data_IF_809763140367
#
_entry.id   IF_809763140367
#
_cell.length_a   1.000
_cell.length_b   1.000
_cell.length_c   1.000
_cell.angle_alpha   90.00
_cell.angle_beta   90.00
_cell.angle_gamma   90.00
#
_symmetry.space_group_name_H-M   'P 1'
#
loop_
_entity.id
_entity.type
_entity.pdbx_description
1 polymer ?
#
# COMPACT_ATOMS: atom_id res chain seq x y z
N UNK A 1 -19.06 10.27 7.86
CA UNK A 1 -17.47 10.12 8.00
C UNK A 1 -17.02 9.66 8.98
N UNK A 2 -16.35 8.80 9.02
CA UNK A 2 -15.93 8.30 10.28
C UNK A 2 -14.72 9.22 11.12
N UNK A 3 -14.93 9.80 12.48
CA UNK A 3 -14.73 10.42 12.64
C UNK A 3 -13.07 10.51 13.04
N UNK A 4 -12.53 11.42 12.61
CA UNK A 4 -10.86 11.15 12.67
C UNK A 4 -10.80 11.24 13.95
N UNK A 5 -9.71 10.71 14.53
CA UNK A 5 -8.80 11.09 16.12
C UNK A 5 -7.17 11.56 15.76
N UNK A 6 -6.72 12.22 16.76
CA UNK A 6 -5.52 12.70 16.98
C UNK A 6 -4.73 11.40 17.83
N UNK A 7 -5.40 10.63 18.28
CA UNK A 7 -4.59 9.58 19.67
C UNK A 7 -5.41 8.53 19.10
N UNK A 8 -4.32 7.68 19.22
CA UNK A 8 -5.05 6.03 19.57
C UNK A 8 -5.27 5.75 21.07
N UNK A 9 -6.17 4.70 21.18
CA UNK A 9 -6.76 4.30 22.07
C UNK A 9 -5.94 3.26 22.79
N UNK A 10 -5.49 2.61 23.95
CA UNK A 10 -4.93 1.29 24.64
C UNK A 10 -5.75 0.25 23.60
N UNK A 11 -6.56 -0.19 23.59
CA UNK A 11 -6.99 -1.29 22.17
C UNK A 11 -6.33 -1.08 21.08
N UNK A 12 -5.92 0.33 20.39
CA UNK A 12 -5.08 0.17 19.10
C UNK A 12 -4.31 -0.07 19.21
N UNK A 13 -3.60 0.39 20.27
CA UNK A 13 -2.09 -0.10 20.96
C UNK A 13 -1.68 -1.62 20.85
N UNK A 14 -2.92 -2.04 21.34
CA UNK A 14 -2.64 -3.27 21.77
C UNK A 14 -2.63 -4.51 20.12
N UNK A 15 -3.75 -3.70 19.64
CA UNK A 15 -3.88 -4.40 18.77
C UNK A 15 -2.41 -4.02 17.22
N UNK A 16 -2.02 -3.05 17.63
CA UNK A 16 -1.26 -2.99 16.42
C UNK A 16 0.47 -3.84 16.63
N UNK A 17 0.63 -4.17 17.95
CA UNK A 17 1.75 -5.26 18.41
C UNK A 17 1.82 -6.30 17.80
N UNK A 18 1.15 -7.36 17.66
CA UNK A 18 1.26 -8.40 16.44
C UNK A 18 1.55 -8.35 15.26
N UNK A 19 2.94 -9.04 14.80
CA UNK A 19 4.05 -8.88 13.87
C UNK A 19 3.26 -9.83 12.50
N UNK A 20 2.32 -10.68 12.83
CA UNK A 20 0.96 -11.30 12.25
C UNK A 20 0.00 -10.20 12.09
N UNK A 21 0.48 -9.37 10.93
CA UNK A 21 -0.69 -8.56 10.50
C UNK A 21 0.08 -7.69 8.84
N UNK A 22 -0.96 -7.28 8.46
CA UNK A 22 -0.53 -6.58 6.95
C UNK A 22 -0.30 -4.68 7.36
N UNK A 23 1.01 -4.42 7.09
CA UNK A 23 0.66 -2.86 7.50
C UNK A 23 1.67 -2.43 6.52
N UNK A 24 0.83 -1.21 6.09
CA UNK A 24 0.89 -1.07 4.55
C UNK A 24 1.22 1.07 5.01
N UNK A 25 2.31 0.99 4.31
CA UNK A 25 2.87 2.47 4.69
C UNK A 25 2.78 3.14 3.06
N UNK A 26 2.35 4.25 2.80
CA UNK A 26 2.25 5.03 1.79
C UNK A 26 2.70 6.26 2.16
N UNK A 27 4.13 6.43 0.94
CA UNK A 27 5.04 7.46 1.05
C UNK A 27 4.82 7.96 -0.11
N UNK A 28 5.61 9.48 -0.21
CA UNK A 28 5.91 10.30 -1.45
C UNK A 28 7.23 9.96 -1.44
N UNK A 29 7.19 10.08 -3.14
CA UNK A 29 8.68 9.65 -3.98
C UNK A 29 9.17 10.93 -4.11
N UNK A 30 10.50 11.31 -4.42
CA UNK A 30 10.98 12.81 -4.61
C UNK A 30 9.99 13.53 -6.16
N UNK A 31 9.79 12.89 -6.91
CA UNK A 31 8.78 13.38 -7.84
C UNK A 31 7.48 13.49 -7.57
N UNK A 32 7.04 13.61 -6.18
CA UNK A 32 5.07 13.75 -6.01
C UNK A 32 4.82 12.81 -6.14
N UNK A 33 4.88 11.61 -6.78
CA UNK A 33 4.34 10.66 -6.73
C UNK A 33 3.91 9.70 -5.77
N UNK A 34 2.85 8.90 -5.62
CA UNK A 34 2.70 7.65 -4.62
C UNK A 34 3.46 6.66 -4.39
N UNK A 35 3.55 6.20 -3.25
CA UNK A 35 4.26 4.58 -3.32
C UNK A 35 4.12 4.02 -1.98
N UNK A 36 3.50 2.52 -2.20
CA UNK A 36 3.36 1.84 -1.09
C UNK A 36 4.03 0.49 -0.54
N UNK A 37 4.57 0.43 0.97
CA UNK A 37 5.18 -0.23 0.98
C UNK A 37 4.71 -1.12 1.88
N UNK A 38 4.74 -2.69 2.04
CA UNK A 38 4.45 -3.84 2.92
C UNK A 38 5.79 -3.19 4.30
N UNK A 39 5.02 -3.19 5.23
CA UNK A 39 6.08 -2.51 6.46
C UNK A 39 5.09 -3.10 7.91
N UNK A 40 5.15 -4.56 8.21
CA UNK A 40 4.40 -5.36 8.86
C UNK A 40 5.30 -4.84 10.25
N UNK A 41 6.02 -4.47 10.74
CA UNK A 41 6.81 -3.94 11.94
C UNK A 41 6.54 -2.34 12.08
N UNK A 42 4.86 -1.96 11.11
CA UNK A 42 4.44 -0.33 12.16
C UNK A 42 3.64 -0.76 13.27
N UNK A 43 3.75 -0.35 14.65
CA UNK A 43 3.15 -0.08 15.34
C UNK A 43 2.82 1.17 16.19
N UNK A 44 1.91 0.84 16.99
CA UNK A 44 1.92 2.20 17.82
C UNK A 44 2.86 2.27 19.14
N UNK A 45 3.83 2.94 19.43
CA UNK A 45 4.53 3.48 20.38
C UNK A 45 3.84 3.70 21.87
N UNK A 46 2.79 4.62 21.84
CA UNK A 46 2.15 5.51 22.71
C UNK A 46 0.32 6.09 21.85
N UNK A 47 -0.13 6.75 22.72
CA UNK A 47 -1.44 7.49 22.00
C UNK A 47 -1.12 8.44 20.41
N UNK A 48 0.01 8.71 20.75
CA UNK A 48 0.49 9.94 19.44
C UNK A 48 1.86 9.32 18.44
N UNK A 49 2.56 8.23 18.76
CA UNK A 49 3.74 8.11 18.12
C UNK A 49 3.34 6.29 17.53
N UNK A 50 3.72 6.40 16.05
CA UNK A 50 3.92 5.42 15.29
C UNK A 50 5.54 5.10 15.02
N UNK A 51 5.92 3.93 15.04
CA UNK A 51 7.28 3.31 14.90
C UNK A 51 7.37 2.73 14.00
N UNK A 52 8.51 1.93 13.05
CA UNK A 52 8.22 1.20 11.84
C UNK A 52 10.22 0.85 12.23
N UNK A 53 10.23 -0.42 12.09
CA UNK A 53 11.09 -0.85 12.25
C UNK A 53 11.91 -1.49 10.91
N UNK A 54 13.39 -1.05 10.70
CA UNK A 54 14.06 -0.96 9.70
C UNK A 54 15.13 -2.79 10.16
N UNK A 55 14.65 -3.77 8.82
CA UNK A 55 15.00 -4.96 9.05
C UNK A 55 15.95 -4.91 7.40
N UNK A 56 15.13 -4.59 6.25
CA UNK A 56 15.66 -4.43 4.96
C UNK A 56 15.75 -3.21 4.62
N UNK A 57 16.65 -2.65 3.74
CA UNK A 57 16.94 -1.50 2.71
C UNK A 57 15.35 -1.52 2.19
N UNK A 58 15.10 -0.16 1.24
CA UNK A 58 14.39 -0.16 0.33
C UNK A 58 13.77 1.42 0.43
N UNK A 59 13.01 1.97 -1.20
CA UNK A 59 13.44 3.27 -1.04
C UNK A 59 11.98 3.79 -0.16
N UNK A 60 10.96 3.27 0.11
CA UNK A 60 10.63 3.76 0.84
C UNK A 60 11.09 4.52 2.28
N UNK A 61 11.99 4.02 2.56
CA UNK A 61 12.66 4.48 3.96
C UNK A 61 13.43 5.98 3.98
N UNK A 62 13.65 5.99 2.27
CA UNK A 62 14.41 7.28 2.09
C UNK A 62 13.32 7.98 1.69
N UNK A 63 12.29 7.73 0.98
CA UNK A 63 11.21 9.12 0.87
C UNK A 63 10.32 9.62 2.36
N UNK A 64 10.39 8.72 3.18
CA UNK A 64 9.70 9.22 4.14
C UNK A 64 10.57 9.87 4.98
N UNK A 65 11.98 9.84 4.75
CA UNK A 65 12.89 11.03 5.16
C UNK A 65 12.83 12.65 4.20
N UNK A 66 12.34 12.24 3.36
CA UNK A 66 12.81 12.96 1.78
C UNK A 66 11.47 14.08 2.38
N UNK A 67 10.58 13.51 2.08
CA UNK A 67 9.09 13.99 2.29
C UNK A 67 8.59 13.29 3.70
N UNK A 68 8.14 14.06 4.63
CA UNK A 68 7.76 13.51 5.89
C UNK A 68 6.57 13.28 6.21
N UNK A 69 5.03 13.33 5.23
CA UNK A 69 4.24 12.99 5.05
C UNK A 69 4.09 11.73 4.95
N UNK A 70 3.39 10.64 5.78
CA UNK A 70 3.00 9.65 5.35
C UNK A 70 1.78 9.19 5.48
N UNK A 71 1.05 8.19 4.74
CA UNK A 71 -0.09 7.53 4.94
C UNK A 71 -0.12 6.21 5.43
N UNK A 72 -0.88 5.86 6.18
CA UNK A 72 -0.53 4.05 6.62
C UNK A 72 -1.96 3.22 6.96
N UNK A 73 -1.95 2.25 6.49
CA UNK A 73 -3.09 1.37 7.17
C UNK A 73 -2.83 -0.16 7.55
N UNK A 74 -3.01 -0.09 8.71
CA UNK A 74 -3.08 -1.41 9.54
C UNK A 74 -4.09 -2.81 9.83
N UNK A 75 -4.25 -4.07 8.65
CA UNK A 75 -4.96 -4.87 8.90
C UNK A 75 -4.60 -6.04 9.79
N UNK A 76 -5.29 -6.30 10.61
CA UNK A 76 -5.23 -7.20 11.56
C UNK A 76 -5.80 -9.21 10.50
N UNK A 77 -5.11 -9.98 11.14
CA UNK A 77 -5.86 -11.25 10.30
C UNK A 77 -6.91 -11.57 10.23
N UNK A 78 -8.11 -10.68 11.79
CA UNK A 78 -9.09 -10.85 11.75
C UNK A 78 -9.96 -10.13 10.77
N UNK A 79 -9.27 -8.97 9.64
CA UNK A 79 -10.10 -8.10 8.77
C UNK A 79 -10.17 -7.12 9.38
N UNK A 80 -9.53 -6.66 10.87
CA UNK A 80 -10.67 -5.57 11.33
C UNK A 80 -9.30 -4.43 10.74
N UNK A 81 -9.64 -3.71 10.52
CA UNK A 81 -8.32 -2.28 9.09
C UNK A 81 -8.67 -1.08 10.21
N UNK A 82 -7.47 -0.66 10.24
CA UNK A 82 -7.83 1.39 10.52
C UNK A 82 -6.35 1.78 9.51
N UNK A 83 -6.66 3.12 9.32
CA UNK A 83 -6.09 4.04 8.34
C UNK A 83 -5.39 5.45 9.29
N UNK A 84 -4.82 5.59 8.79
CA UNK A 84 -4.37 7.10 9.19
C UNK A 84 -3.31 7.84 8.33
N UNK A 85 -3.14 8.99 8.87
CA UNK A 85 -1.23 9.43 8.58
C UNK A 85 -0.85 9.98 9.74
N UNK A 86 0.86 9.83 10.08
CA UNK A 86 1.62 10.60 10.08
C UNK A 86 2.72 11.10 9.73
N UNK A 87 3.57 12.19 10.49
CA UNK A 87 4.78 12.71 9.85
C UNK A 87 6.18 12.54 10.47
N UNK A 88 6.93 11.72 9.37
CA UNK A 88 8.35 10.79 9.84
C UNK A 88 9.10 12.35 10.85
N UNK A 89 9.19 12.07 11.67
CA UNK A 89 10.46 12.78 12.72
C UNK A 89 12.18 12.45 12.85
N UNK A 90 12.25 11.45 13.47
CA UNK A 90 14.19 10.94 12.93
C UNK A 90 13.72 9.32 12.90
N UNK A 91 14.72 8.92 13.40
CA UNK A 91 15.47 7.47 13.49
C UNK A 91 16.62 7.55 14.95
N UNK A 92 16.36 6.42 15.29
CA UNK A 92 17.47 5.59 16.31
C UNK A 92 18.02 4.37 15.81
N UNK A 93 19.17 3.95 16.16
CA UNK A 93 19.51 2.64 16.13
C UNK A 93 19.84 1.72 17.48
N UNK A 94 19.49 2.44 18.54
CA UNK A 94 19.49 2.31 19.74
C UNK A 94 18.46 2.83 21.07
N UNK A 95 18.10 1.82 22.31
CA UNK A 95 16.94 2.77 22.81
C UNK A 95 15.93 1.41 23.06
N UNK A 96 14.60 2.12 23.91
CA UNK A 96 14.13 0.55 24.07
C UNK A 96 12.82 0.49 23.52
N UNK A 97 12.62 1.46 21.74
CA UNK A 97 12.05 0.56 20.97
C UNK A 97 12.60 -0.62 20.08
N UNK A 98 13.99 -0.12 20.11
CA UNK A 98 14.74 -0.99 18.71
C UNK A 98 15.35 -2.14 19.97
N UNK A 99 15.21 -2.17 21.21
CA UNK A 99 15.31 -3.41 21.92
C UNK A 99 13.81 -4.05 21.92
N UNK A 100 12.80 -3.70 22.17
CA UNK A 100 11.54 -4.11 22.02
C UNK A 100 11.51 -4.91 20.76
N UNK A 101 11.74 -4.43 19.32
CA UNK A 101 11.71 -4.82 17.91
C UNK A 101 12.88 -6.13 18.05
N UNK A 102 13.99 -6.38 18.76
CA UNK A 102 14.86 -7.36 18.51
C UNK A 102 14.89 -8.24 19.47
N UNK A 103 13.56 -7.96 20.26
CA UNK A 103 13.01 -9.26 21.12
C UNK A 103 11.94 -9.65 20.83
N UNK A 104 11.28 -9.12 19.83
CA UNK A 104 9.91 -10.04 19.02
C UNK A 104 10.81 -11.42 18.43
N UNK A 105 9.77 -12.25 18.46
CA UNK A 105 10.24 -13.96 18.15
C UNK A 105 10.95 -13.86 16.52
N UNK A 106 10.55 -13.45 15.83
CA UNK A 106 10.82 -13.17 14.08
C UNK A 106 12.34 -12.53 14.34
N UNK A 107 12.76 -11.88 15.18
CA UNK A 107 13.98 -11.29 15.09
C UNK A 107 15.06 -11.87 16.22
N UNK A 108 14.56 -11.82 17.62
CA UNK A 108 15.06 -12.70 19.02
C UNK A 108 16.19 -13.90 18.25
N UNK A 109 15.64 -14.62 18.01
CA UNK A 109 16.84 -16.00 17.32
C UNK A 109 17.50 -15.41 16.82
N UNK A 110 17.35 -14.58 15.53
CA UNK A 110 17.90 -14.62 14.11
C UNK A 110 18.98 -13.33 14.53
N UNK A 111 20.50 -14.43 14.82
CA UNK A 111 21.71 -13.71 15.08
C UNK A 111 22.02 -12.79 13.80
N UNK A 112 21.64 -13.15 12.66
CA UNK A 112 22.02 -12.64 11.47
C UNK A 112 21.37 -11.12 10.97
N UNK A 113 19.65 -11.42 11.15
CA UNK A 113 18.70 -10.32 10.81
C UNK A 113 17.89 -9.29 11.99
N UNK A 114 18.57 -8.71 12.30
CA UNK A 114 17.70 -7.88 13.86
C UNK A 114 17.52 -6.51 13.29
N UNK A 115 16.43 -5.82 13.88
CA UNK A 115 16.29 -4.64 13.26
C UNK A 115 17.38 -3.46 13.56
N UNK A 116 18.17 -2.75 12.94
CA UNK A 116 19.54 -2.36 12.65
C UNK A 116 18.58 -0.23 12.83
N UNK A 117 17.34 -0.30 12.49
CA UNK A 117 17.14 1.36 12.92
C UNK A 117 15.28 1.22 13.14
N UNK A 118 15.66 1.73 14.10
CA UNK A 118 13.50 2.56 14.12
C UNK A 118 13.34 3.72 13.62
N UNK A 119 12.27 4.18 13.19
CA UNK A 119 11.78 5.31 12.53
C UNK A 119 10.50 5.67 13.85
N UNK A 120 10.52 7.25 13.76
CA UNK A 120 9.64 7.79 14.60
C UNK A 120 8.90 8.59 13.94
N UNK A 121 6.90 8.23 13.96
CA UNK A 121 6.70 9.16 13.27
C UNK A 121 5.41 9.95 14.26
N UNK A 122 5.06 10.98 13.94
CA UNK A 122 4.16 11.88 14.53
C UNK A 122 2.66 11.18 14.26
N UNK A 123 1.44 11.30 14.82
CA UNK A 123 0.26 10.44 14.36
C UNK A 123 -0.26 12.17 14.34
N UNK A 124 -0.75 12.36 12.89
CA UNK A 124 -1.20 13.49 12.33
C UNK A 124 -3.32 12.81 12.71
N UNK A 125 -3.75 12.37 12.46
CA UNK A 125 -4.98 11.37 12.50
C UNK A 125 -4.84 10.13 12.47
N UNK A 126 -5.30 9.75 12.68
CA UNK A 126 -6.46 7.95 12.79
C UNK A 126 -7.62 7.65 12.67
N UNK A 127 -8.32 7.12 11.44
CA UNK A 127 -9.59 6.51 11.50
C UNK A 127 -9.81 5.20 12.42
N UNK A 128 -11.08 5.24 13.17
CA UNK A 128 -11.38 4.65 13.95
C UNK A 128 -11.66 3.11 13.20
N UNK A 129 -11.47 1.63 14.02
CA UNK A 129 -11.34 0.35 13.55
C UNK A 129 -12.86 0.29 12.42
N UNK A 130 -12.14 0.11 11.62
CA UNK A 130 -13.45 -0.28 10.13
C UNK A 130 -13.21 -2.27 10.06
N UNK A 131 -14.37 -2.72 9.26
CA UNK A 131 -14.55 -4.00 8.51
C UNK A 131 -14.20 -4.19 7.65
N UNK A 132 -13.83 -4.86 7.14
CA UNK A 132 -14.33 -4.95 5.24
C UNK A 132 -15.31 -5.56 4.87
N UNK A 133 -15.96 -4.12 3.86
CA UNK A 133 -17.06 -5.01 4.01
C UNK A 133 -17.60 -6.20 2.79
N UNK A 134 -17.78 -7.39 3.12
CA UNK A 134 -16.78 -8.40 2.34
C UNK A 134 -18.05 -8.87 1.27
N UNK A 135 -19.61 -8.60 1.20
CA UNK A 135 -20.53 -8.66 0.68
C UNK A 135 -19.77 -7.70 -0.64
N UNK A 136 -20.19 -5.97 -0.15
CA UNK A 136 -20.39 -5.23 -1.17
C UNK A 136 -18.73 -5.75 -2.09
N UNK A 137 -17.63 -6.52 -1.26
CA UNK A 137 -16.68 -6.62 -1.97
C UNK A 137 -16.95 -7.47 -3.00
N UNK A 138 -17.48 -8.77 -2.62
CA UNK A 138 -17.64 -9.77 -3.57
C UNK A 138 -19.03 -9.41 -4.59
N UNK A 139 -19.92 -8.46 -4.68
CA UNK A 139 -20.58 -8.11 -5.48
C UNK A 139 -19.43 -7.33 -6.50
N UNK A 140 -18.51 -5.81 -6.10
CA UNK A 140 -17.93 -5.39 -6.69
C UNK A 140 -17.23 -6.13 -7.80
N UNK A 141 -16.49 -7.57 -6.92
CA UNK A 141 -15.32 -7.94 -7.73
C UNK A 141 -16.05 -8.79 -8.88
N UNK A 142 -17.43 -9.38 -9.19
CA UNK A 142 -18.14 -9.71 -10.02
C UNK A 142 -18.58 -8.70 -10.99
N UNK A 143 -18.51 -7.81 -10.65
CA UNK A 143 -19.40 -6.29 -11.45
C UNK A 143 -17.89 -5.72 -12.56
N UNK A 144 -16.55 -6.00 -11.58
CA UNK A 144 -15.39 -5.30 -12.11
C UNK A 144 -15.12 -6.45 -12.99
N UNK A 145 -15.22 -7.92 -12.88
CA UNK A 145 -14.58 -9.05 -13.71
C UNK A 145 -15.45 -9.19 -15.24
N UNK A 146 -16.99 -8.68 -15.26
CA UNK A 146 -17.51 -8.29 -16.45
C UNK A 146 -17.55 -7.37 -17.08
N UNK A 147 -17.42 -5.95 -16.21
CA UNK A 147 -16.91 -4.74 -17.10
C UNK A 147 -15.76 -4.64 -18.07
N UNK A 148 -14.70 -5.50 -17.21
CA UNK A 148 -12.77 -5.01 -17.51
C UNK A 148 -12.94 -5.67 -18.90
N UNK A 149 -13.89 -6.39 -19.52
CA UNK A 149 -13.53 -6.96 -20.85
C UNK A 149 -13.95 -5.41 -22.08
N UNK A 150 -14.45 -4.66 -21.43
CA UNK A 150 -14.92 -3.72 -22.33
C UNK A 150 -13.86 -2.56 -22.18
N UNK A 151 -13.03 -2.16 -21.55
CA UNK A 151 -11.73 -1.38 -21.00
C UNK A 151 -10.91 -2.06 -21.37
N UNK A 152 -10.27 -2.72 -22.17
CA UNK A 152 -8.83 -3.22 -22.83
C UNK A 152 -8.36 -2.16 -24.11
N UNK A 153 -7.72 -1.91 -23.46
CA UNK A 153 -6.28 -1.43 -24.74
C UNK A 153 -6.46 -2.20 -25.31
N UNK A 154 -6.29 -2.06 -27.13
CA UNK A 154 -5.40 -2.74 -27.96
C UNK A 154 -4.55 -2.10 -27.94
N UNK A 155 -3.84 -2.65 -29.20
CA UNK A 155 -2.16 -2.32 -29.55
C UNK A 155 -1.24 -1.75 -28.44
N UNK A 156 -1.41 -2.44 -27.49
CA UNK A 156 0.29 -1.30 -26.35
C UNK A 156 1.10 -2.78 -25.95
N UNK A 157 2.20 -2.50 -25.63
CA UNK A 157 3.24 -3.51 -25.03
C UNK A 157 2.90 -3.90 -23.72
N UNK A 158 2.62 -5.02 -23.77
CA UNK A 158 2.73 -5.37 -22.23
C UNK A 158 3.51 -4.85 -21.22
N UNK A 159 2.79 -4.26 -20.21
CA UNK A 159 3.55 -3.94 -19.22
C UNK A 159 3.79 -4.90 -17.98
N UNK A 160 1.99 -5.32 -17.55
CA UNK A 160 2.35 -5.84 -16.49
C UNK A 160 2.92 -7.88 -16.93
N UNK A 161 3.90 -7.88 -16.37
CA UNK A 161 3.64 -9.82 -16.54
C UNK A 161 3.26 -10.53 -16.25
N UNK A 162 3.25 -11.75 -16.72
CA UNK A 162 2.32 -12.87 -16.19
C UNK A 162 1.75 -13.29 -15.09
N UNK A 163 2.76 -12.44 -14.27
CA UNK A 163 2.97 -12.97 -12.61
C UNK A 163 2.51 -11.69 -12.01
N UNK A 164 2.56 -10.59 -12.07
CA UNK A 164 1.82 -9.37 -11.40
C UNK A 164 0.49 -9.51 -12.02
N UNK A 165 0.22 -9.49 -13.52
CA UNK A 165 -1.70 -9.92 -13.73
C UNK A 165 -2.34 -11.03 -13.53
N UNK A 166 -1.17 -12.10 -13.23
CA UNK A 166 -2.33 -13.24 -12.10
C UNK A 166 -2.29 -12.29 -10.68
N UNK A 167 -1.58 -11.73 -9.77
CA UNK A 167 -1.73 -11.38 -8.50
C UNK A 167 -3.16 -10.25 -9.27
N UNK A 168 -3.75 -9.28 -9.55
CA UNK A 168 -4.49 -8.40 -9.70
C UNK A 168 -5.64 -9.35 -9.87
N UNK A 169 -5.49 -10.09 -10.87
CA UNK A 169 -6.54 -10.89 -11.60
C UNK A 169 -7.17 -12.22 -10.22
N UNK A 170 -6.52 -11.96 -9.15
CA UNK A 170 -7.00 -13.54 -8.08
C UNK A 170 -8.07 -12.62 -7.62
N UNK A 171 -8.81 -12.95 -6.67
CA UNK A 171 -10.03 -13.00 -5.88
C UNK A 171 -9.56 -12.76 -4.39
N UNK A 172 -8.62 -13.57 -4.23
CA UNK A 172 -8.12 -13.75 -2.63
C UNK A 172 -6.46 -13.11 -2.43
N UNK A 173 -6.61 -12.48 -3.68
CA UNK A 173 -5.16 -10.90 -3.31
C UNK A 173 -5.71 -9.91 -3.09
N UNK A 174 -5.41 -9.44 -1.80
CA UNK A 174 -5.81 -8.14 -1.38
C UNK A 174 -4.92 -6.99 -2.09
N UNK A 175 -5.95 -5.78 -2.48
CA UNK A 175 -5.40 -4.46 -3.15
C UNK A 175 -5.55 -3.33 -2.78
N UNK A 176 -4.71 -2.30 -2.60
CA UNK A 176 -4.96 -1.18 -2.31
C UNK A 176 -4.15 0.30 -3.04
N UNK A 177 -5.03 0.97 -3.19
CA UNK A 177 -4.87 2.14 -3.96
C UNK A 177 -4.09 3.35 -3.12
N UNK A 178 -3.49 3.91 -3.73
CA UNK A 178 -2.90 5.16 -2.96
C UNK A 178 -2.72 6.34 -3.62
N UNK A 179 -3.18 7.83 -3.13
CA UNK A 179 -2.84 8.84 -3.94
C UNK A 179 -2.34 10.30 -3.29
N UNK A 180 -1.82 10.94 -3.46
CA UNK A 180 -1.55 12.05 -2.48
C UNK A 180 -3.01 13.28 -2.65
N UNK A 181 -3.74 13.72 -1.12
CA UNK A 181 -5.09 14.19 -0.70
C UNK A 181 -4.18 15.68 -0.96
N UNK A 182 -5.68 16.79 -1.02
CA UNK A 182 -5.18 17.74 -1.25
C UNK A 182 -4.56 18.43 0.02
N UNK A 183 -4.50 17.40 1.33
CA UNK A 183 -4.03 18.09 2.45
C UNK A 183 -2.26 18.03 2.58
N UNK A 184 -2.02 17.13 1.10
CA UNK A 184 -0.54 17.37 0.82
C UNK A 184 -0.12 15.73 1.53
N UNK A 185 -1.00 15.00 2.10
CA UNK A 185 -0.72 13.34 2.66
C UNK A 185 -0.82 12.28 1.76
N UNK A 186 -0.20 10.95 1.56
CA UNK A 186 -1.03 10.02 1.05
C UNK A 186 -2.05 9.85 1.72
N UNK A 187 -3.14 9.20 1.02
CA UNK A 187 -4.55 8.55 1.34
C UNK A 187 -4.02 7.09 1.34
N UNK A 188 -4.36 6.10 1.90
CA UNK A 188 -4.66 4.85 0.82
C UNK A 188 -6.23 3.91 1.94
N UNK A 189 -6.50 3.25 0.65
CA UNK A 189 -8.20 2.63 0.71
C UNK A 189 -7.93 1.15 0.05
N UNK A 190 -8.47 0.21 0.63
CA UNK A 190 -8.58 -1.03 -0.08
C UNK A 190 -9.91 -1.18 -1.46
N UNK A 191 -8.83 -1.72 -2.07
CA UNK A 191 -9.67 -2.06 -3.44
C UNK A 191 -9.56 -3.38 -4.15
N UNK A 192 -9.86 -3.94 -3.01
CA UNK A 192 -9.92 -5.56 -3.08
C UNK A 192 -10.64 -6.32 -4.36
N UNK A 193 -11.57 -5.34 -5.17
CA UNK A 193 -12.23 -5.62 -6.77
C UNK A 193 -11.56 -5.62 -7.68
N UNK A 194 -10.34 -4.80 -7.17
CA UNK A 194 -9.67 -4.47 -8.51
C UNK A 194 -8.89 -6.01 -9.14
N UNK A 195 -8.81 -5.98 -10.85
CA UNK A 195 -8.53 -6.41 -11.53
C UNK A 195 -8.11 -5.79 -12.66
N UNK A 196 -6.92 -6.73 -13.16
CA UNK A 196 -6.53 -6.35 -14.63
C UNK A 196 -7.23 -6.52 -15.73
N UNK A 197 -7.56 -5.74 -16.44
CA UNK A 197 -8.65 -5.45 -17.65
C UNK A 197 -7.87 -5.79 -18.64
N UNK A 198 -6.30 -5.92 -18.93
CA UNK A 198 -5.69 -6.46 -19.49
C UNK A 198 -3.87 -6.09 -18.78
N UNK A 199 -2.77 -5.85 -19.69
CA UNK A 199 -1.60 -5.98 -19.36
C UNK A 199 -1.41 -4.25 -18.65
N UNK A 200 -1.83 -3.41 -19.80
CA UNK A 200 -1.79 -1.96 -19.51
C UNK A 200 -2.68 -1.24 -18.72
N UNK A 201 -3.98 -2.15 -18.27
CA UNK A 201 -5.06 -1.35 -17.32
C UNK A 201 -5.78 -1.92 -16.16
N UNK A 202 -5.88 -1.31 -15.15
CA UNK A 202 -6.56 -1.97 -14.16
C UNK A 202 -7.77 -1.26 -13.97
N UNK A 203 -8.96 -2.37 -13.73
CA UNK A 203 -10.13 -1.94 -13.35
C UNK A 203 -10.86 -2.04 -12.01
N UNK A 204 -11.72 -1.46 -11.58
CA UNK A 204 -12.91 -1.50 -9.99
C UNK A 204 -13.92 -0.93 -10.25
N UNK A 205 -14.75 -1.57 -9.28
CA UNK A 205 -16.03 -1.16 -9.53
C UNK A 205 -15.95 -0.14 -8.22
N UNK A 206 -16.96 0.82 -8.36
CA UNK A 206 -16.72 1.92 -6.80
C UNK A 206 -18.22 1.46 -5.66
N UNK A 207 -18.50 0.12 -5.98
CA UNK A 207 -19.54 -0.31 -5.21
C UNK A 207 -18.85 0.12 -3.63
N UNK A 208 -17.61 -1.21 -3.22
CA UNK A 208 -17.28 -0.82 -2.18
C UNK A 208 -16.44 0.01 -2.10
N UNK A 209 -16.14 0.85 -0.70
CA UNK A 209 -15.15 2.15 -0.70
C UNK A 209 -15.53 3.26 -1.16
N UNK A 210 -17.49 3.38 -1.59
CA UNK A 210 -17.68 4.40 -2.60
C UNK A 210 -17.38 5.96 -2.54
N UNK A 211 -17.39 6.45 -1.48
CA UNK A 211 -17.15 7.58 -0.85
C UNK A 211 -15.44 7.87 -1.14
N UNK A 212 -14.73 7.64 -0.76
CA UNK A 212 -13.27 7.15 -0.99
C UNK A 212 -12.95 7.67 -2.22
N UNK A 213 -13.57 6.45 -2.46
CA UNK A 213 -12.89 5.86 -4.49
C UNK A 213 -13.49 6.81 -5.32
N UNK A 214 -14.52 8.13 -5.13
CA UNK A 214 -15.37 8.61 -5.87
C UNK A 214 -14.63 10.37 -5.66
N UNK A 215 -13.84 9.81 -4.27
CA UNK A 215 -13.12 11.18 -3.78
C UNK A 215 -11.84 11.49 -4.78
N UNK A 216 -10.78 10.58 -5.33
CA UNK A 216 -9.97 10.78 -6.17
C UNK A 216 -9.98 11.39 -8.00
N UNK A 217 -9.68 12.50 -7.73
CA UNK A 217 -9.95 12.99 -9.07
C UNK A 217 -9.45 12.56 -10.30
N UNK A 218 -9.85 12.42 -11.60
CA UNK A 218 -9.54 12.23 -12.83
C UNK A 218 -8.22 13.05 -13.16
N UNK A 219 -7.46 12.06 -13.50
CA UNK A 219 -5.88 12.40 -13.82
C UNK A 219 -5.06 12.43 -12.97
N UNK A 220 -5.59 12.01 -11.22
CA UNK A 220 -4.81 11.74 -10.15
C UNK A 220 -3.61 10.23 -10.60
N UNK A 221 -2.40 10.74 -10.16
CA UNK A 221 -1.49 9.56 -10.66
C UNK A 221 -1.58 8.83 -9.06
N UNK A 222 -1.93 7.67 -9.19
CA UNK A 222 -2.22 6.81 -8.49
C UNK A 222 -1.50 5.45 -8.04
N UNK A 223 -0.77 5.41 -6.75
CA UNK A 223 -0.38 3.56 -6.63
C UNK A 223 -1.47 2.79 -6.65
N UNK A 224 -0.94 1.41 -6.99
CA UNK A 224 -1.82 0.41 -6.68
C UNK A 224 -0.75 -0.97 -6.13
N UNK A 225 -1.35 -1.52 -5.30
CA UNK A 225 -0.50 -2.25 -4.15
C UNK A 225 -1.20 -3.60 -4.26
N UNK A 226 -0.60 -4.97 -5.01
CA UNK A 226 -1.67 -5.95 -4.79
C UNK A 226 -0.46 -7.03 -4.41
N UNK A 227 -0.88 -7.48 -2.82
CA UNK A 227 -0.20 -8.81 -2.13
C UNK A 227 -1.80 -10.16 -2.19
N UNK A 228 -0.54 -11.35 -1.91
CA UNK A 228 -1.10 -12.58 -1.85
C UNK A 228 -0.87 -13.24 -0.40
N UNK A 229 -1.70 -13.47 0.11
CA UNK A 229 -1.59 -14.34 1.55
C UNK A 229 -0.01 -15.36 1.18
N UNK A 230 0.60 -15.28 0.17
CA UNK A 230 1.51 -16.21 0.02
C UNK A 230 3.23 -15.68 0.46
N UNK A 231 2.48 -14.01 0.61
CA UNK A 231 2.98 -12.69 0.78
C UNK A 231 3.98 -12.49 -0.84
N UNK A 232 3.26 -12.37 -1.42
CA UNK A 232 3.51 -12.36 -2.98
C UNK A 232 3.04 -10.80 -3.44
N UNK A 233 3.75 -9.98 -4.21
CA UNK A 233 3.07 -8.76 -3.93
C UNK A 233 3.84 -8.06 -5.31
N UNK A 234 3.04 -6.72 -5.91
CA UNK A 234 3.93 -5.69 -7.19
C UNK A 234 3.04 -4.24 -6.50
N UNK A 235 3.83 -3.49 -6.93
CA UNK A 235 3.40 -1.97 -6.68
C UNK A 235 3.04 -2.01 -8.28
N UNK A 236 2.35 -0.74 -8.84
CA UNK A 236 2.00 -0.16 -9.80
C UNK A 236 2.06 1.11 -9.35
N UNK A 237 2.10 2.13 -10.49
CA UNK A 237 1.30 3.48 -10.57
C UNK A 237 0.97 3.50 -12.06
N UNK A 238 -0.21 4.20 -12.01
CA UNK A 238 -0.45 4.64 -12.85
C UNK A 238 -1.29 5.97 -13.02
N UNK A 239 -2.31 6.49 -14.05
CA UNK A 239 -3.16 7.48 -13.90
C UNK A 239 -4.69 6.92 -14.05
N UNK A 240 -5.22 7.81 -12.98
CA UNK A 240 -6.68 7.38 -12.77
C UNK A 240 -7.70 8.17 -13.61
N UNK A 241 -8.45 7.18 -14.38
CA UNK A 241 -8.77 7.98 -15.72
C UNK A 241 -10.57 8.33 -15.27
N UNK A 242 -10.86 8.30 -13.78
CA UNK A 242 -12.03 8.42 -13.35
C UNK A 242 -13.03 7.35 -13.87
N UNK A 243 -14.27 7.39 -13.05
CA UNK A 243 -15.33 6.55 -13.50
C UNK A 243 -16.13 7.06 -14.81
N UNK A 244 -16.18 5.69 -15.83
CA UNK A 244 -17.21 5.70 -16.54
C UNK A 244 -18.16 4.34 -16.26
N UNK A 245 -19.05 4.49 -17.21
CA UNK A 245 -20.07 3.21 -17.48
C UNK A 245 -19.42 1.96 -18.53
N UNK A 246 -18.87 1.20 -17.95
CA UNK A 246 -18.60 -0.24 -19.02
C UNK A 246 -19.39 -1.32 -19.11
N UNK A 247 -20.09 -1.64 -19.87
CA UNK A 247 -21.20 -2.63 -20.39
C UNK A 247 -21.89 -2.27 -18.98
N UNK A 248 -22.23 -1.60 -18.73
CA UNK A 248 -24.24 -1.05 -18.23
C UNK A 248 -23.30 -1.00 -16.60
N UNK A 249 -22.13 -0.76 -16.23
CA UNK A 249 -21.87 -0.82 -14.91
C UNK A 249 -20.90 0.57 -14.44
N UNK A 250 -20.84 0.97 -13.80
CA UNK A 250 -20.18 2.02 -13.33
C UNK A 250 -18.58 1.34 -12.50
N UNK A 251 -17.47 1.90 -13.53
CA UNK A 251 -16.32 1.23 -13.02
C UNK A 251 -15.25 2.43 -13.41
N UNK A 252 -14.15 2.58 -12.35
CA UNK A 252 -13.21 3.06 -12.27
C UNK A 252 -11.72 2.61 -12.97
N UNK A 253 -10.90 3.21 -13.64
CA UNK A 253 -9.82 2.62 -14.11
C UNK A 253 -8.42 3.04 -13.95
N UNK A 254 -7.57 2.51 -14.06
CA UNK A 254 -5.87 3.18 -13.94
C UNK A 254 -5.17 2.53 -15.30
N UNK A 255 -4.91 3.69 -15.92
CA UNK A 255 -3.69 3.16 -17.11
C UNK A 255 -2.67 3.31 -16.10
N UNK A 256 -1.76 2.09 -16.53
CA UNK A 256 -0.85 1.51 -15.81
C UNK A 256 0.77 2.31 -16.90
N UNK A 257 1.97 3.18 -16.07
CA UNK A 257 2.97 3.50 -17.07
C UNK A 257 3.82 3.29 -16.01
N UNK A 258 4.02 2.58 -14.71
CA UNK A 258 4.73 2.43 -13.87
C UNK A 258 4.73 0.89 -12.91
N UNK A 259 5.64 -0.40 -13.05
CA UNK A 259 5.64 -1.27 -12.13
C UNK A 259 6.58 -1.48 -11.33
N UNK A 260 6.48 -1.63 -10.21
CA UNK A 260 7.80 -1.77 -9.13
C UNK A 260 7.48 -3.28 -8.60
N UNK A 261 9.34 -4.00 -8.97
CA UNK A 261 9.08 -5.18 -7.67
C UNK A 261 9.60 -5.13 -5.87
N UNK A 262 8.72 -5.11 -5.17
CA UNK A 262 8.83 -4.66 -3.63
C UNK A 262 9.08 -6.34 -2.94
N UNK A 263 9.24 -7.05 -3.78
CA UNK A 263 9.89 -8.38 -2.78
C UNK A 263 11.47 -8.53 -2.93
N UNK A 264 11.95 -9.00 -2.21
CA UNK A 264 13.67 -9.45 -2.59
C UNK A 264 14.23 -10.27 -3.37
N UNK A 265 15.29 -10.24 -3.73
CA UNK A 265 16.01 -9.71 -3.54
C UNK A 265 16.18 -8.65 -3.98
N UNK A 266 15.89 -8.50 -5.85
CA UNK A 266 15.95 -7.54 -6.49
C UNK A 266 14.38 -6.47 -6.25
N UNK A 267 14.16 -6.13 -5.17
CA UNK A 267 13.37 -4.72 -5.57
C UNK A 267 13.83 -3.71 -6.66
N UNK A 268 13.29 -3.20 -7.02
CA UNK A 268 13.54 -2.41 -8.32
C UNK A 268 12.23 -1.83 -9.40
N UNK A 269 12.56 -0.99 -9.83
CA UNK A 269 11.61 -0.83 -11.35
C UNK A 269 11.31 -1.57 -12.66
N UNK A 270 10.31 -2.69 -12.81
CA UNK A 270 10.63 -3.55 -13.79
C UNK A 270 9.67 -2.69 -15.22
N UNK A 271 8.88 -1.69 -15.12
CA UNK A 271 8.61 -1.15 -16.01
C UNK A 271 8.52 0.62 -15.82
N UNK A 272 9.02 1.29 -16.67
CA UNK A 272 9.65 0.82 -17.97
C UNK A 272 10.95 0.12 -17.63
N UNK A 273 11.68 -0.40 -18.70
CA UNK A 273 12.71 -1.67 -18.18
C UNK A 273 14.17 -0.49 -18.50
N UNK A 274 14.55 -0.57 -17.48
CA UNK A 274 15.81 0.24 -16.93
C UNK A 274 17.32 -0.76 -17.55
N UNK A 275 18.10 -0.22 -18.30
CA UNK A 275 18.81 -1.01 -19.19
C UNK A 275 19.97 -1.42 -17.86
N UNK A 276 20.33 -2.71 -17.78
CA UNK A 276 21.71 -3.72 -16.86
C UNK A 276 22.74 -3.11 -17.10
N UNK A 277 23.40 -1.82 -16.40
CA UNK A 277 24.64 -1.47 -15.78
C UNK A 277 25.31 -2.05 -15.51
N UNK A 278 26.46 -2.77 -15.60
CA UNK A 278 27.60 -3.46 -14.88
C UNK A 278 28.32 -3.06 -13.69
N UNK A 279 28.02 -3.33 -12.84
CA UNK A 279 28.47 -2.84 -11.41
C UNK A 279 30.22 -3.04 -11.86
N UNK A 280 30.83 -1.45 -12.10
CA UNK A 280 32.37 -1.09 -12.11
C UNK A 280 32.96 -1.07 -11.32
N UNK A 281 31.93 -0.33 -10.15
CA UNK A 281 33.45 -0.51 -8.72
C UNK A 281 32.73 -1.44 -7.55
N UNK A 282 33.37 -1.82 -7.18
CA UNK A 282 33.75 -2.81 -5.44
C UNK A 282 33.74 -2.37 -4.21
#
# INVERSE_FOLDING_TARGET
MSDTRKQFTQDEIKAFKPEEKIGLVASINPEGLPHISLITSIQAKDSSTVTLGEFCKGKSKEYIQKNNNIGFLIMTMDRKLWRGKARWTHLKKEGPEFEAYNNLPMFRYNAYFGIHTVHYLDLVETFGREGLPLGSIVLSSLLSKWAKSGLKTADRDRILKPFAEGIFNRLDALKFIAWIADDGFPKIVPVLQCQAADSTRLAFSSLAYRKELKSIPKGTHVAVFGLTMKMEDVLIRGTFNGFSTSRFTEVGSVDIDWVYNSMPPCHGQIYPEIPLTPVVEF
#
